data_IF_066975248502
#
_entry.id   IF_066975248502
#
_cell.length_a   1.000
_cell.length_b   1.000
_cell.length_c   1.000
_cell.angle_alpha   90.00
_cell.angle_beta   90.00
_cell.angle_gamma   90.00
#
_symmetry.space_group_name_H-M   'P 1'
#
loop_
_entity.id
_entity.type
_entity.pdbx_description
1 polymer ?
#
# COMPACT_ATOMS: atom_id res chain seq x y z
N UNK A 1 -15.02 -3.89 5.03
CA UNK A 1 -15.33 -3.35 6.38
C UNK A 1 -15.06 -4.67 7.50
N UNK A 2 -15.78 -5.68 7.55
CA UNK A 2 -16.07 -7.04 8.46
C UNK A 2 -14.56 -7.15 8.53
N UNK A 3 -14.72 -8.45 7.41
CA UNK A 3 -13.26 -9.26 7.21
C UNK A 3 -11.66 -8.15 7.95
N UNK A 4 -11.59 -7.61 7.41
CA UNK A 4 -10.57 -7.00 7.84
C UNK A 4 -10.39 -6.40 9.14
N UNK A 5 -11.11 -5.50 9.85
CA UNK A 5 -11.41 -5.01 11.26
C UNK A 5 -11.51 -6.43 12.17
N UNK A 6 -12.00 -7.57 11.99
CA UNK A 6 -12.01 -9.18 12.65
C UNK A 6 -10.51 -9.61 12.55
N UNK A 7 -9.53 -8.99 11.62
CA UNK A 7 -8.31 -9.39 11.90
C UNK A 7 -7.79 -9.16 13.74
N UNK A 8 -7.99 -7.93 14.09
CA UNK A 8 -7.94 -7.54 15.18
C UNK A 8 -8.14 -8.91 16.18
N UNK A 9 -8.89 -10.02 16.13
CA UNK A 9 -9.82 -10.51 16.84
C UNK A 9 -8.72 -11.48 16.83
N UNK A 10 -7.59 -11.54 16.11
CA UNK A 10 -6.19 -13.01 16.17
C UNK A 10 -5.50 -12.61 17.34
N UNK A 11 -5.51 -11.49 17.59
CA UNK A 11 -4.65 -10.36 18.96
C UNK A 11 -5.09 -11.67 20.10
N UNK A 12 -4.18 -12.32 20.71
CA UNK A 12 -4.65 -13.12 22.37
C UNK A 12 -4.87 -12.12 23.01
N UNK A 13 -5.93 -12.50 24.09
CA UNK A 13 -6.74 -12.07 25.35
C UNK A 13 -7.35 -10.88 25.03
N UNK A 14 -7.24 -9.83 24.27
CA UNK A 14 -7.78 -8.36 24.11
C UNK A 14 -8.54 -8.35 22.93
N UNK A 15 -7.75 -9.42 22.09
CA UNK A 15 -8.29 -8.84 20.30
C UNK A 15 -10.24 -8.99 19.95
N UNK A 16 -10.83 -9.84 20.62
CA UNK A 16 -12.27 -9.59 20.97
C UNK A 16 -13.05 -8.18 21.39
N UNK A 17 -12.71 -7.73 22.43
CA UNK A 17 -12.81 -6.40 22.71
C UNK A 17 -11.94 -5.19 21.91
N UNK A 18 -10.83 -5.10 21.33
CA UNK A 18 -10.36 -4.20 20.41
C UNK A 18 -11.38 -4.07 18.99
N UNK A 19 -11.83 -5.76 18.43
CA UNK A 19 -12.86 -5.64 17.00
C UNK A 19 -14.65 -5.00 17.45
N UNK A 20 -15.04 -5.01 19.04
CA UNK A 20 -16.21 -4.46 19.34
C UNK A 20 -15.72 -2.90 19.72
N UNK A 21 -14.70 -2.48 20.45
CA UNK A 21 -14.00 -1.28 20.65
C UNK A 21 -14.11 -0.22 18.87
N UNK A 22 -13.38 -0.98 18.04
CA UNK A 22 -13.56 -0.67 16.88
C UNK A 22 -14.77 -0.14 15.91
N UNK A 23 -15.38 -1.45 16.03
CA UNK A 23 -17.32 -1.22 15.65
C UNK A 23 -17.48 -0.41 16.36
N UNK A 24 -17.76 0.03 17.20
CA UNK A 24 -18.78 0.70 18.71
C UNK A 24 -20.17 -0.19 18.85
N UNK A 25 -20.16 -1.33 18.89
CA UNK A 25 -20.53 -2.02 18.65
C UNK A 25 -20.44 -4.01 18.27
N UNK A 26 -21.35 -4.89 18.23
CA UNK A 26 -21.29 -5.96 18.14
C UNK A 26 -20.82 -6.48 16.50
N UNK A 27 -21.15 -5.76 15.80
CA UNK A 27 -21.10 -5.71 14.35
C UNK A 27 -20.46 -4.33 13.38
N UNK A 28 -20.72 -4.06 12.41
CA UNK A 28 -19.91 -3.00 11.65
C UNK A 28 -21.66 -2.56 11.11
N UNK A 29 -21.70 -1.41 11.69
CA UNK A 29 -22.87 -0.59 11.49
C UNK A 29 -23.17 0.71 11.92
N UNK A 30 -24.05 1.70 11.54
CA UNK A 30 -24.14 3.29 11.78
C UNK A 30 -22.73 3.92 12.44
N UNK A 31 -22.39 3.23 13.90
CA UNK A 31 -21.15 3.75 14.61
C UNK A 31 -20.02 3.94 14.31
N UNK A 32 -19.78 2.39 13.51
CA UNK A 32 -18.58 2.00 12.48
C UNK A 32 -18.20 3.06 11.49
N UNK A 33 -19.45 3.20 10.31
CA UNK A 33 -19.55 4.78 9.36
C UNK A 33 -18.85 5.97 9.44
N UNK A 34 -19.94 6.04 10.76
CA UNK A 34 -19.53 7.46 11.19
C UNK A 34 -18.07 7.95 11.55
N UNK A 35 -17.52 7.01 12.55
CA UNK A 35 -16.18 7.17 12.84
C UNK A 35 -15.13 6.83 11.69
N UNK A 36 -15.50 5.84 11.12
CA UNK A 36 -14.37 5.78 9.60
C UNK A 36 -14.75 6.97 8.63
N UNK A 37 -15.73 7.62 8.49
CA UNK A 37 -16.11 8.76 7.68
C UNK A 37 -15.21 10.12 8.38
N UNK A 38 -15.32 10.25 9.70
CA UNK A 38 -14.26 10.93 10.81
C UNK A 38 -12.71 10.67 10.22
N UNK A 39 -12.29 9.36 10.42
CA UNK A 39 -11.35 9.12 10.35
C UNK A 39 -10.61 9.35 8.73
N UNK A 40 -11.17 8.88 7.49
CA UNK A 40 -11.18 9.11 6.73
C UNK A 40 -10.79 10.21 6.53
N UNK A 41 -11.51 11.51 6.95
CA UNK A 41 -11.22 12.99 6.68
C UNK A 41 -10.00 13.32 7.22
N UNK A 42 -9.91 12.96 8.42
CA UNK A 42 -8.60 12.84 9.55
C UNK A 42 -7.23 12.87 8.63
N UNK A 43 -7.12 11.63 8.82
CA UNK A 43 -6.05 10.86 8.06
C UNK A 43 -5.43 11.58 6.98
N UNK A 44 -5.81 12.09 5.51
CA UNK A 44 -5.37 12.84 4.50
C UNK A 44 -4.38 14.11 5.00
N UNK A 45 -4.76 14.73 6.29
CA UNK A 45 -3.84 15.90 6.74
C UNK A 45 -2.85 15.39 7.47
N UNK A 46 -3.16 14.35 8.34
CA UNK A 46 -1.69 13.63 8.98
C UNK A 46 -0.81 12.94 8.36
N UNK A 47 -1.33 12.67 6.80
CA UNK A 47 -0.34 12.20 5.54
C UNK A 47 -0.01 13.58 5.03
N UNK A 48 -0.39 15.02 4.79
CA UNK A 48 0.00 15.63 4.58
C UNK A 48 1.48 16.02 5.39
N UNK A 49 1.12 15.79 6.98
CA UNK A 49 1.92 16.83 8.07
C UNK A 49 3.37 15.26 7.91
N UNK A 50 2.95 14.49 7.45
CA UNK A 50 4.34 13.31 7.09
C UNK A 50 5.37 13.31 6.41
N UNK A 51 4.33 14.14 5.06
CA UNK A 51 4.82 14.29 3.76
C UNK A 51 5.93 15.77 4.04
N UNK A 52 5.73 16.52 5.08
CA UNK A 52 6.62 17.71 5.21
C UNK A 52 7.87 17.47 6.17
N UNK A 53 7.35 16.37 7.08
CA UNK A 53 8.49 15.53 7.70
C UNK A 53 9.24 14.84 7.01
N UNK A 54 8.99 14.46 6.40
CA UNK A 54 9.59 13.43 5.23
C UNK A 54 10.39 14.13 4.13
N UNK A 55 10.27 15.44 3.65
CA UNK A 55 10.79 15.85 2.96
C UNK A 55 11.73 16.94 3.80
N UNK A 56 11.56 17.04 4.56
CA UNK A 56 12.30 17.85 5.65
C UNK A 56 13.84 17.12 5.87
N UNK A 57 13.83 15.52 6.52
CA UNK A 57 14.96 14.19 6.59
C UNK A 57 15.35 14.43 5.07
N UNK A 58 14.88 14.55 3.87
CA UNK A 58 15.09 14.24 2.50
C UNK A 58 16.12 15.29 2.20
N UNK A 59 15.89 17.06 3.00
CA UNK A 59 16.51 18.23 2.21
C UNK A 59 17.77 18.08 3.42
N UNK A 60 18.23 16.96 4.21
CA UNK A 60 19.21 17.39 5.09
C UNK A 60 20.42 16.58 4.19
N UNK A 61 19.77 15.20 3.63
CA UNK A 61 20.50 14.91 3.35
C UNK A 61 21.19 14.66 0.76
N UNK A 62 19.69 16.23 0.27
CA UNK A 62 19.70 15.77 -0.79
C UNK A 62 18.83 14.50 -1.18
N UNK A 63 18.94 14.24 -2.70
CA UNK A 63 18.20 13.22 -3.84
C UNK A 63 19.04 12.39 -3.77
N UNK A 64 18.47 11.11 -3.66
CA UNK A 64 20.02 10.00 -4.84
C UNK A 64 19.74 10.11 -5.46
N UNK A 65 21.00 9.43 -6.42
CA UNK A 65 20.81 9.45 -8.10
C UNK A 65 21.05 8.25 -8.71
N UNK A 66 20.92 7.68 -9.88
CA UNK A 66 21.02 6.18 -10.23
C UNK A 66 22.16 5.53 -10.04
N UNK A 67 23.79 5.77 -9.60
CA UNK A 67 24.81 5.93 -9.51
C UNK A 67 24.88 5.00 -8.35
N UNK A 68 24.33 5.48 -7.48
CA UNK A 68 24.27 5.61 -6.41
C UNK A 68 25.77 6.18 -5.08
N UNK A 69 26.32 6.95 -6.13
CA UNK A 69 27.85 7.41 -5.88
C UNK A 69 27.52 9.41 -5.63
N UNK A 70 27.52 9.65 -5.02
CA UNK A 70 27.77 11.25 -4.06
C UNK A 70 28.14 12.28 -5.48
N UNK A 71 26.94 12.94 -5.59
CA UNK A 71 26.52 14.05 -6.82
C UNK A 71 26.72 15.58 -6.36
N UNK A 72 27.77 15.62 -5.36
CA UNK A 72 28.08 16.75 -5.10
C UNK A 72 28.81 17.68 -6.16
N UNK A 73 29.52 16.67 -7.13
CA UNK A 73 30.16 17.59 -7.78
C UNK A 73 30.07 17.71 -9.23
N UNK A 74 28.84 17.89 -9.47
CA UNK A 74 27.66 17.96 -10.43
C UNK A 74 26.47 17.83 -10.47
N UNK A 75 25.88 18.79 -9.42
CA UNK A 75 24.90 19.69 -8.46
C UNK A 75 24.18 20.43 -9.67
N UNK A 76 22.90 20.45 -10.03
CA UNK A 76 22.12 21.53 -11.05
C UNK A 76 20.83 22.00 -9.81
N UNK A 77 20.58 23.20 -10.48
CA UNK A 77 19.28 23.84 -9.41
C UNK A 77 18.12 23.02 -10.04
N UNK A 78 17.10 23.09 -9.04
CA UNK A 78 16.11 22.37 -9.14
C UNK A 78 14.99 23.00 -10.16
N UNK A 79 15.43 24.32 -10.13
CA UNK A 79 14.59 25.26 -11.35
C UNK A 79 15.97 25.47 -12.19
N UNK A 80 15.21 25.81 -13.72
CA UNK A 80 14.41 24.76 -14.44
C UNK A 80 14.10 23.51 -14.54
N UNK A 81 15.16 22.72 -14.37
CA UNK A 81 15.70 21.37 -14.85
C UNK A 81 14.69 20.29 -14.42
N UNK A 82 14.04 20.37 -13.35
CA UNK A 82 13.32 19.32 -12.33
C UNK A 82 11.80 19.69 -12.45
N UNK A 83 11.72 21.33 -12.47
CA UNK A 83 10.27 21.97 -12.71
C UNK A 83 10.03 21.21 -14.08
N UNK A 84 10.39 21.38 -14.85
CA UNK A 84 9.80 21.70 -16.14
C UNK A 84 9.52 19.77 -16.65
N UNK A 85 10.56 18.60 -15.95
CA UNK A 85 10.50 17.25 -15.39
C UNK A 85 8.74 17.16 -15.04
N UNK A 86 8.78 17.71 -13.85
CA UNK A 86 7.65 17.25 -12.90
C UNK A 86 6.49 17.71 -13.59
N UNK A 87 6.66 18.94 -14.45
CA UNK A 87 5.22 19.06 -15.18
C UNK A 87 4.89 18.43 -15.93
N UNK A 88 5.95 17.52 -16.84
CA UNK A 88 5.86 16.66 -17.91
C UNK A 88 5.24 15.62 -16.66
N UNK A 89 5.55 14.96 -16.15
CA UNK A 89 5.13 14.08 -15.26
C UNK A 89 3.73 14.20 -14.61
N UNK A 90 3.62 15.41 -14.53
CA UNK A 90 2.35 15.40 -13.84
C UNK A 90 1.05 15.62 -15.33
N UNK A 91 1.06 16.05 -16.49
CA UNK A 91 0.45 15.95 -17.51
C UNK A 91 0.53 14.77 -17.86
N UNK A 92 1.51 13.84 -18.17
CA UNK A 92 1.29 12.32 -18.19
C UNK A 92 0.22 11.59 -17.16
N UNK A 93 0.47 12.31 -15.79
CA UNK A 93 -0.38 11.49 -14.34
C UNK A 93 -1.91 11.89 -14.71
N UNK A 94 -1.98 13.26 -15.46
CA UNK A 94 -3.32 13.36 -15.30
C UNK A 94 -3.89 12.68 -16.58
N UNK A 95 -3.54 13.02 -17.95
CA UNK A 95 -3.72 12.68 -18.94
C UNK A 95 -4.39 10.72 -18.36
N UNK A 96 -3.48 9.75 -17.62
CA UNK A 96 -3.75 8.67 -17.39
C UNK A 96 -5.12 8.68 -16.59
N UNK A 97 -5.22 9.71 -15.17
CA UNK A 97 -6.43 9.23 -14.72
C UNK A 97 -7.66 9.85 -15.33
N UNK A 98 -7.38 11.47 -16.44
CA UNK A 98 -8.51 11.43 -17.04
C UNK A 98 -9.15 10.05 -18.31
N UNK A 99 -7.80 9.45 -18.97
CA UNK A 99 -8.38 8.42 -19.61
C UNK A 99 -9.29 6.98 -18.97
N UNK A 100 -8.63 6.98 -17.70
CA UNK A 100 -9.36 5.96 -16.69
C UNK A 100 -11.06 6.66 -16.50
N UNK A 101 -11.00 7.85 -15.73
CA UNK A 101 -12.52 8.12 -15.26
C UNK A 101 -13.15 8.68 -16.52
N UNK A 102 -12.37 9.07 -17.91
CA UNK A 102 -13.86 9.58 -18.63
C UNK A 102 -13.90 8.35 -20.15
N UNK A 103 -12.83 7.41 -20.06
CA UNK A 103 -13.20 5.95 -20.92
C UNK A 103 -13.68 4.75 -20.38
N UNK A 104 -13.39 4.56 -18.96
CA UNK A 104 -13.36 3.46 -18.36
C UNK A 104 -13.32 3.30 -16.88
N UNK A 105 -14.73 4.45 -16.52
CA UNK A 105 -14.28 4.85 -14.92
C UNK A 105 -14.34 3.27 -13.65
N UNK A 106 -15.04 2.49 -14.05
CA UNK A 106 -15.84 1.70 -13.34
C UNK A 106 -14.36 0.27 -13.85
N UNK A 107 -13.30 0.28 -14.34
CA UNK A 107 -12.45 -0.46 -14.81
C UNK A 107 -11.22 -1.00 -12.96
N UNK A 108 -11.25 0.02 -12.95
CA UNK A 108 -10.65 -0.91 -11.50
C UNK A 108 -11.42 -0.94 -10.07
N UNK A 109 -12.72 -0.72 -10.22
CA UNK A 109 -13.55 -0.95 -9.52
C UNK A 109 -14.35 -2.27 -9.18
N UNK A 110 -15.52 -3.04 -8.17
CA UNK A 110 -16.06 -4.46 -8.21
C UNK A 110 -17.22 -3.79 -8.46
N UNK A 111 -17.76 -4.47 -9.49
CA UNK A 111 -19.65 -4.53 -9.21
C UNK A 111 -20.19 -4.83 -8.05
N UNK A 112 -19.89 -5.42 -7.21
CA UNK A 112 -20.95 -5.83 -5.77
C UNK A 112 -20.55 -4.91 -5.52
N UNK A 113 -20.07 -3.47 -5.22
CA UNK A 113 -19.79 -2.53 -4.53
C UNK A 113 -20.88 -1.88 -5.24
N UNK A 114 -21.82 -1.61 -5.86
CA UNK A 114 -23.39 -1.28 -6.44
C UNK A 114 -24.44 -1.49 -5.86
N UNK A 115 -24.12 -2.60 -5.47
CA UNK A 115 -25.11 -3.02 -4.70
C UNK A 115 -24.87 -2.48 -2.77
N UNK A 116 -26.00 -2.07 -2.82
CA UNK A 116 -26.43 -1.74 -0.68
C UNK A 116 -26.04 -2.87 -0.14
N UNK A 117 -24.62 -2.39 0.77
CA UNK A 117 -24.60 -3.80 1.69
C UNK A 117 -25.69 -4.18 2.31
N UNK A 118 -25.84 -5.48 2.83
CA UNK A 118 -26.70 -6.70 2.92
C UNK A 118 -25.70 -7.50 4.11
N UNK A 119 -25.85 -7.23 5.42
CA UNK A 119 -25.64 -8.31 7.03
C UNK A 119 -25.73 -9.42 6.57
N UNK A 120 -26.65 -9.67 6.08
CA UNK A 120 -27.22 -11.49 5.88
C UNK A 120 -26.78 -12.18 4.37
N UNK A 121 -26.26 -11.55 4.04
CA UNK A 121 -25.60 -11.97 2.10
C UNK A 121 -24.26 -11.17 1.79
N UNK A 122 -22.73 -12.67 2.47
CA UNK A 122 -21.74 -12.31 1.77
C UNK A 122 -21.85 -12.51 0.49
N UNK A 123 -20.92 -12.07 -0.63
CA UNK A 123 -21.39 -12.09 -1.96
C UNK A 123 -20.15 -13.28 -2.22
N UNK A 124 -20.20 -14.08 -3.13
CA UNK A 124 -19.71 -15.75 -3.56
C UNK A 124 -18.26 -14.95 -3.12
N UNK A 125 -17.92 -14.41 -3.50
CA UNK A 125 -15.66 -13.88 -4.15
C UNK A 125 -15.57 -12.81 -3.79
N UNK A 126 -15.66 -12.28 -2.34
CA UNK A 126 -15.19 -11.21 -1.56
C UNK A 126 -13.38 -11.08 -1.60
N UNK A 127 -13.27 -10.12 -2.18
CA UNK A 127 -12.20 -9.38 -1.92
C UNK A 127 -11.90 -8.45 -1.76
N UNK A 128 -10.67 -7.66 -1.31
CA UNK A 128 -10.47 -6.08 -1.20
C UNK A 128 -10.39 -5.16 -2.86
N UNK A 129 -10.12 -4.43 -3.01
CA UNK A 129 -9.37 -3.34 -4.20
C UNK A 129 -8.05 -3.77 -4.69
N UNK A 130 -7.71 -3.52 -5.78
CA UNK A 130 -6.59 -4.57 -6.44
C UNK A 130 -5.12 -4.44 -5.91
N UNK A 131 -5.03 -3.08 -5.25
CA UNK A 131 -3.64 -2.88 -4.95
C UNK A 131 -3.58 -3.56 -3.11
N UNK A 132 -4.54 -4.18 -2.55
CA UNK A 132 -4.05 -4.70 -1.45
C UNK A 132 -4.04 -6.13 -1.80
N UNK A 133 -4.34 -6.93 -3.01
CA UNK A 133 -4.36 -8.38 -3.41
C UNK A 133 -3.44 -9.05 -3.57
N UNK A 134 -1.82 -8.65 -3.19
CA UNK A 134 -0.77 -9.09 -2.54
C UNK A 134 -0.81 -9.36 -1.50
N UNK A 135 -1.08 -8.35 -0.76
CA UNK A 135 -1.53 -9.01 0.85
C UNK A 135 -2.19 -9.70 1.48
N UNK A 136 -3.63 -9.65 0.41
CA UNK A 136 -4.56 -10.44 0.93
C UNK A 136 -4.10 -11.65 0.17
N UNK A 137 -3.54 -12.20 -0.64
CA UNK A 137 -2.48 -13.83 -0.74
C UNK A 137 -2.05 -14.31 0.28
N UNK A 138 -1.11 -13.42 0.87
CA UNK A 138 0.21 -13.85 1.62
C UNK A 138 -1.04 -14.06 2.78
N UNK A 139 -2.01 -13.43 3.50
CA UNK A 139 -3.05 -13.25 4.21
C UNK A 139 -3.27 -15.05 4.36
N UNK A 140 -4.05 -15.14 3.21
CA UNK A 140 -4.69 -16.47 2.54
C UNK A 140 -3.67 -17.77 2.36
N UNK A 141 -2.47 -17.45 2.38
CA UNK A 141 -1.86 -18.42 2.46
C UNK A 141 -1.09 -19.56 3.38
N UNK A 142 -1.38 -18.96 4.45
CA UNK A 142 -1.35 -19.31 5.85
C UNK A 142 -2.72 -20.22 6.47
N UNK A 143 -2.69 -21.42 6.78
CA UNK A 143 -3.95 -22.18 7.54
C UNK A 143 -3.67 -21.74 8.63
N UNK A 144 -3.46 -20.77 9.29
CA UNK A 144 -3.89 -20.29 10.74
C UNK A 144 -4.31 -19.05 11.06
N UNK A 145 -5.11 -18.46 11.75
CA UNK A 145 -5.60 -17.02 11.60
C UNK A 145 -4.13 -15.77 11.77
N UNK A 146 -4.43 -16.49 13.47
CA UNK A 146 -2.81 -15.32 14.06
C UNK A 146 -1.72 -15.70 12.95
N UNK A 147 -1.39 -16.51 12.53
CA UNK A 147 0.02 -16.48 11.59
C UNK A 147 -0.04 -16.12 9.91
N UNK A 148 -1.41 -15.97 9.47
CA UNK A 148 -1.77 -15.29 8.52
C UNK A 148 -1.81 -13.40 8.67
N UNK A 149 -2.63 -13.40 9.93
CA UNK A 149 -2.59 -12.20 10.03
C UNK A 149 -1.07 -11.30 10.47
N UNK A 150 0.10 -12.09 10.99
CA UNK A 150 1.31 -11.63 11.43
C UNK A 150 1.97 -11.55 10.60
N UNK A 151 1.79 -12.51 9.13
CA UNK A 151 2.46 -12.41 7.84
C UNK A 151 2.00 -10.94 7.28
N UNK A 152 0.47 -11.05 6.88
CA UNK A 152 0.05 -9.59 6.56
C UNK A 152 1.04 -8.62 7.44
N UNK A 153 0.71 -8.44 8.46
CA UNK A 153 1.47 -6.88 9.15
C UNK A 153 2.94 -7.21 8.35
N UNK A 154 3.70 -8.62 8.79
CA UNK A 154 5.42 -8.41 8.14
C UNK A 154 5.51 -8.10 7.10
N UNK A 155 4.48 -8.54 5.69
CA UNK A 155 4.90 -8.34 4.85
C UNK A 155 5.00 -6.62 4.17
N UNK A 156 4.38 -5.94 5.01
CA UNK A 156 4.63 -4.22 4.75
C UNK A 156 5.55 -3.65 5.93
N UNK A 157 5.98 -4.68 7.21
CA UNK A 157 6.93 -4.17 8.02
C UNK A 157 8.09 -4.06 7.79
N UNK A 158 8.30 -5.37 6.66
CA UNK A 158 9.78 -5.51 6.43
C UNK A 158 10.25 -4.71 5.81
N UNK A 159 9.70 -3.04 4.74
CA UNK A 159 10.13 -2.62 4.32
C UNK A 159 11.01 -1.82 5.41
N UNK A 160 10.69 -1.76 6.26
CA UNK A 160 11.89 -1.00 7.71
C UNK A 160 12.93 -1.47 8.36
N UNK A 161 12.64 -3.26 7.84
CA UNK A 161 14.17 -3.96 7.76
C UNK A 161 15.08 -3.93 7.04
N UNK A 162 14.82 -3.46 5.38
CA UNK A 162 15.58 -3.50 4.49
C UNK A 162 17.12 -2.56 4.69
N UNK A 163 16.85 -1.73 5.75
CA UNK A 163 18.38 -0.80 5.29
C UNK A 163 19.71 -2.22 6.12
N UNK A 164 19.16 -2.72 7.14
CA UNK A 164 20.01 -3.89 7.87
C UNK A 164 19.94 -4.79 7.55
N UNK A 165 19.45 -5.20 6.30
CA UNK A 165 19.40 -6.28 4.99
C UNK A 165 20.59 -6.03 4.23
N UNK A 166 21.11 -4.97 3.91
CA UNK A 166 21.64 -4.37 2.92
C UNK A 166 22.98 -4.82 3.35
N UNK A 167 23.62 -5.60 2.50
CA UNK A 167 24.87 -6.52 2.47
C UNK A 167 25.83 -5.76 1.42
N UNK A 168 25.59 -5.24 0.38
CA UNK A 168 26.81 -4.98 -0.61
C UNK A 168 27.36 -3.68 -0.20
N UNK A 169 28.25 -3.45 -0.46
CA UNK A 169 29.89 -2.22 -1.03
C UNK A 169 28.94 -1.06 -1.59
N UNK A 170 28.26 -1.26 -2.38
CA UNK A 170 27.30 -0.39 -3.96
C UNK A 170 25.84 -0.08 -3.33
N UNK A 171 25.92 1.31 -2.72
CA UNK A 171 24.55 1.77 -2.61
C UNK A 171 23.64 1.00 -3.51
N UNK A 172 23.62 1.56 -5.16
CA UNK A 172 22.47 1.50 -6.21
C UNK A 172 22.97 -0.07 -6.62
N UNK A 173 21.58 -0.80 -7.19
CA UNK A 173 21.50 -1.60 -7.81
C UNK A 173 22.22 -1.47 -9.52
N UNK A 174 22.11 -0.58 -9.92
CA UNK A 174 22.65 0.08 -11.23
C UNK A 174 24.09 -0.92 -12.14
N UNK A 175 24.37 -1.38 -10.90
CA UNK A 175 25.83 -1.94 -11.15
C UNK A 175 26.12 -3.58 -10.98
N UNK A 176 24.69 -3.97 -10.21
CA UNK A 176 24.89 -5.09 -9.51
C UNK A 176 23.84 -6.04 -10.41
N UNK A 177 24.28 -6.92 -11.43
CA UNK A 177 23.51 -7.72 -12.17
C UNK A 177 22.16 -8.55 -11.26
N UNK A 178 23.10 -9.41 -10.43
CA UNK A 178 22.68 -10.47 -9.75
C UNK A 178 21.58 -9.64 -8.83
N UNK A 179 21.69 -8.46 -8.29
CA UNK A 179 20.54 -7.92 -7.32
C UNK A 179 19.31 -7.09 -8.48
N UNK A 180 19.92 -6.77 -9.49
CA UNK A 180 19.02 -6.63 -10.72
C UNK A 180 17.83 -7.82 -11.04
N UNK A 181 18.48 -8.46 -11.03
CA UNK A 181 17.53 -10.12 -11.72
C UNK A 181 16.49 -10.71 -10.23
N UNK A 182 16.87 -10.25 -8.93
CA UNK A 182 16.78 -10.84 -8.27
C UNK A 182 15.78 -9.54 -7.85
N UNK A 183 15.46 -8.60 -7.57
CA UNK A 183 14.57 -7.36 -7.83
C UNK A 183 13.74 -7.30 -9.26
N UNK A 184 13.99 -7.62 -9.87
CA UNK A 184 12.85 -8.27 -10.95
C UNK A 184 11.91 -9.40 -11.03
N UNK A 185 12.84 -10.72 -10.06
CA UNK A 185 11.92 -11.43 -9.57
C UNK A 185 10.97 -10.93 -8.74
N UNK A 186 11.71 -10.42 -7.39
CA UNK A 186 10.23 -9.91 -6.65
C UNK A 186 9.34 -8.87 -7.05
N UNK A 187 9.15 -8.40 -8.56
CA UNK A 187 8.40 -7.76 -8.92
C UNK A 187 7.48 -8.72 -9.37
N UNK A 188 7.80 -9.56 -10.14
CA UNK A 188 7.24 -10.96 -10.93
C UNK A 188 6.35 -11.59 -9.82
N UNK A 189 7.11 -11.75 -8.50
CA UNK A 189 6.23 -12.51 -7.63
C UNK A 189 5.12 -11.89 -7.12
N UNK A 190 5.30 -10.21 -6.79
CA UNK A 190 4.11 -9.12 -6.39
C UNK A 190 2.97 -8.87 -7.21
N UNK A 191 3.31 -9.51 -9.09
CA UNK A 191 2.32 -9.14 -9.69
C UNK A 191 1.43 -10.52 -9.67
N UNK A 192 2.32 -11.53 -9.29
CA UNK A 192 1.84 -12.98 -9.28
C UNK A 192 0.69 -12.83 -7.67
N UNK A 193 1.43 -12.67 -6.99
CA UNK A 193 0.24 -12.52 -5.70
C UNK A 193 -0.48 -11.57 -5.89
N UNK A 194 -0.60 -10.54 -6.85
CA UNK A 194 -1.69 -9.64 -7.14
C UNK A 194 -2.70 -10.28 -7.74
N UNK A 195 -2.30 -11.03 -8.51
CA UNK A 195 -3.31 -11.84 -9.66
C UNK A 195 -3.98 -13.09 -8.86
N UNK A 196 -3.15 -13.81 -7.84
CA UNK A 196 -3.50 -15.11 -6.84
C UNK A 196 -4.86 -14.73 -6.17
N UNK A 197 -4.36 -13.22 -5.52
CA UNK A 197 -5.09 -12.70 -4.52
C UNK A 197 -6.55 -12.67 -5.04
N UNK A 198 -6.53 -12.37 -6.35
CA UNK A 198 -7.98 -12.26 -7.27
C UNK A 198 -8.56 -13.22 -7.68
N UNK A 199 -7.92 -15.04 -7.69
CA UNK A 199 -9.09 -16.03 -7.54
C UNK A 199 -9.36 -16.39 -6.28
N UNK A 200 -10.42 -17.50 -6.81
CA UNK A 200 -10.94 -18.28 -5.50
C UNK A 200 -10.06 -19.19 -5.29
N UNK A 201 -10.27 -19.89 -3.63
CA UNK A 201 -9.33 -20.45 -2.89
C UNK A 201 -9.80 -21.93 -3.47
#
# INVERSE_FOLDING_TARGET
ATVITNLLSAIPYIGTGLVEWVWGGFSVDKATLTRFFALHFLLPFVIAAMVMVHLLFLHETGSNNPTGIPSDADMIPFHPYHTIKDILGLVLMITGLLSLVLFAPDLLGDPDNYTPANPLNTPPHIKPEWYFLFAYAILRSIPNKLGGVVALVLSILILAVFPLLHTSKQRSMTFRPLSQCLFWLLVADLLTLTWIGGQPV
#
